data_IF_455039610033
#
_entry.id   IF_455039610033
#
_cell.length_a   1.000
_cell.length_b   1.000
_cell.length_c   1.000
_cell.angle_alpha   90.00
_cell.angle_beta   90.00
_cell.angle_gamma   90.00
#
_symmetry.space_group_name_H-M   'P 1'
#
loop_
_entity.id
_entity.type
_entity.pdbx_description
1 polymer ?
#
# COMPACT_ATOMS: atom_id res chain seq x y z
N UNK A 1 -17.19 5.63 -13.33
CA UNK A 1 -16.57 6.37 -12.23
C UNK A 1 -14.75 5.88 -12.73
N UNK A 2 -14.51 7.26 -12.79
CA UNK A 2 -12.96 7.23 -13.38
C UNK A 2 -12.09 6.94 -12.25
N UNK A 3 -10.89 6.36 -12.66
CA UNK A 3 -9.72 5.78 -12.22
C UNK A 3 -9.36 6.92 -11.17
N UNK A 4 -9.83 6.49 -10.13
CA UNK A 4 -8.63 7.15 -8.76
C UNK A 4 -7.46 6.42 -9.03
N UNK A 5 -6.59 7.20 -9.60
CA UNK A 5 -5.29 6.77 -10.05
C UNK A 5 -4.72 6.04 -8.49
N UNK A 6 -4.80 5.12 -9.15
CA UNK A 6 -4.43 3.52 -8.29
C UNK A 6 -2.64 3.53 -8.24
N UNK A 7 -2.45 3.98 -9.13
CA UNK A 7 -0.65 4.04 -9.12
C UNK A 7 -0.61 5.37 -7.97
N UNK A 8 -0.87 6.90 -8.11
CA UNK A 8 -0.92 7.62 -7.27
C UNK A 8 -1.38 7.23 -5.82
N UNK A 9 -2.49 6.56 -5.19
CA UNK A 9 -2.53 6.02 -4.45
C UNK A 9 -1.39 4.93 -3.79
N UNK A 10 -1.11 4.25 -4.66
CA UNK A 10 0.21 3.11 -4.59
C UNK A 10 1.21 3.89 -4.05
N UNK A 11 1.38 4.86 -4.47
CA UNK A 11 2.75 5.83 -4.33
C UNK A 11 2.55 6.21 -3.49
N UNK A 12 1.53 6.51 -2.08
CA UNK A 12 1.34 7.47 -1.54
C UNK A 12 2.15 6.09 -0.43
N UNK A 13 1.56 4.74 -0.17
CA UNK A 13 2.15 3.93 0.76
C UNK A 13 3.52 3.42 0.14
N UNK A 14 4.06 3.37 -0.75
CA UNK A 14 5.73 3.78 -0.75
C UNK A 14 6.26 4.68 -0.38
N UNK A 15 5.80 5.92 -0.51
CA UNK A 15 6.26 7.23 0.25
C UNK A 15 6.15 6.51 1.65
N UNK A 16 5.16 6.31 1.82
CA UNK A 16 5.10 6.16 3.51
C UNK A 16 5.96 5.13 4.15
N UNK A 17 6.59 4.57 3.23
CA UNK A 17 7.66 3.42 3.58
C UNK A 17 8.71 3.68 2.86
N UNK A 18 9.36 4.43 1.88
CA UNK A 18 10.34 4.77 1.79
C UNK A 18 12.02 4.94 2.71
N UNK A 19 11.63 5.10 3.97
CA UNK A 19 12.74 5.46 5.06
C UNK A 19 12.53 4.54 5.86
N UNK A 20 11.29 3.22 6.29
CA UNK A 20 11.18 1.91 6.51
C UNK A 20 12.40 1.48 6.25
N UNK A 21 13.08 0.43 6.84
CA UNK A 21 14.52 -0.07 6.17
C UNK A 21 13.99 -1.67 6.04
N UNK A 22 12.84 -2.48 6.51
CA UNK A 22 12.68 -3.57 6.10
C UNK A 22 10.87 -3.58 6.21
N UNK A 23 10.60 -4.16 4.79
CA UNK A 23 9.39 -4.08 4.31
C UNK A 23 8.67 -5.54 4.85
N UNK A 24 8.30 -5.51 6.21
CA UNK A 24 7.96 -7.21 6.92
C UNK A 24 6.53 -6.89 6.99
N UNK A 25 6.12 -8.01 7.72
CA UNK A 25 4.77 -8.42 8.57
C UNK A 25 4.78 -6.86 9.31
N UNK A 26 5.82 -6.82 10.35
CA UNK A 26 5.25 -5.55 11.00
C UNK A 26 5.22 -4.09 10.58
N UNK A 27 6.10 -3.91 9.63
CA UNK A 27 5.84 -2.79 8.79
C UNK A 27 4.35 -2.88 8.50
N UNK A 28 3.65 -3.56 7.59
CA UNK A 28 2.30 -3.98 6.79
C UNK A 28 1.31 -3.66 8.27
N UNK A 29 1.49 -4.46 9.04
CA UNK A 29 0.82 -4.60 10.53
C UNK A 29 0.36 -3.43 10.78
N UNK A 30 1.56 -2.25 11.11
CA UNK A 30 1.51 -0.66 11.14
C UNK A 30 0.70 0.29 10.13
N UNK A 31 1.19 -0.25 8.95
CA UNK A 31 0.60 0.26 8.04
C UNK A 31 -0.90 0.28 7.46
N UNK A 32 -1.28 -0.69 7.91
CA UNK A 32 -2.92 -1.25 8.11
C UNK A 32 -3.73 -0.69 9.11
N UNK A 33 -3.30 -0.38 10.25
CA UNK A 33 -3.77 0.46 11.60
C UNK A 33 -3.76 1.89 11.07
N UNK A 34 -2.87 2.65 10.66
CA UNK A 34 -2.78 3.68 10.00
C UNK A 34 -3.81 4.26 8.99
N UNK A 35 -3.89 3.08 8.09
CA UNK A 35 -5.12 3.66 7.31
C UNK A 35 -6.45 3.33 7.63
N UNK A 36 -6.67 2.32 8.85
CA UNK A 36 -7.91 2.05 9.34
C UNK A 36 -8.39 3.18 9.88
N UNK A 37 -7.31 3.41 11.14
CA UNK A 37 -7.50 4.70 11.60
C UNK A 37 -7.55 5.95 10.94
N UNK A 38 -7.37 5.93 9.85
CA UNK A 38 -7.56 7.52 8.96
C UNK A 38 -6.90 7.94 9.08
N UNK A 39 -5.25 8.11 10.18
CA UNK A 39 -4.46 9.28 10.64
C UNK A 39 -3.74 9.69 9.80
N UNK A 40 -3.08 9.46 8.78
CA UNK A 40 -2.52 9.84 7.32
C UNK A 40 -3.12 9.18 6.28
N UNK A 41 -3.89 8.50 5.94
CA UNK A 41 -4.93 8.19 4.81
C UNK A 41 -6.13 7.81 5.13
N UNK A 42 -6.35 9.71 4.73
CA UNK A 42 -7.64 10.10 5.09
C UNK A 42 -8.99 9.64 3.96
N UNK A 43 -8.28 8.84 2.59
CA UNK A 43 -9.30 8.58 1.41
C UNK A 43 -9.91 7.26 2.15
N UNK A 44 -9.09 6.90 3.60
CA UNK A 44 -9.61 5.48 3.98
C UNK A 44 -8.87 3.94 3.42
N UNK A 45 -9.58 2.98 4.15
CA UNK A 45 -8.73 1.55 3.82
C UNK A 45 -9.30 0.93 2.85
N UNK A 46 -10.74 1.28 2.30
CA UNK A 46 -11.35 0.36 1.09
C UNK A 46 -10.70 1.33 -0.48
N UNK A 47 -9.99 2.29 -0.30
CA UNK A 47 -9.24 3.04 -1.53
C UNK A 47 -7.86 2.61 -1.57
N UNK A 48 -7.13 2.18 -0.44
CA UNK A 48 -5.98 1.55 -0.41
C UNK A 48 -6.11 -0.08 -0.86
N UNK A 49 -7.02 -0.87 -0.41
CA UNK A 49 -7.52 -2.19 -0.42
C UNK A 49 -7.43 -2.28 -1.93
N UNK A 50 -8.47 -1.64 -3.00
CA UNK A 50 -8.62 -1.46 -3.59
C UNK A 50 -7.55 -1.31 -5.37
N UNK A 51 -6.78 0.15 -4.69
CA UNK A 51 -5.27 0.13 -5.30
C UNK A 51 -4.31 -0.89 -5.02
N UNK A 52 -4.01 -1.25 -4.41
CA UNK A 52 -3.44 -2.69 -3.54
C UNK A 52 -3.79 -3.95 -5.05
N UNK A 53 -5.54 -4.37 -5.12
CA UNK A 53 -5.61 -5.21 -5.81
C UNK A 53 -4.78 -4.96 -7.51
N UNK A 54 -5.09 -3.62 -7.89
CA UNK A 54 -4.67 -3.05 -9.61
C UNK A 54 -3.30 -2.88 -9.18
N UNK A 55 -2.54 -2.79 -8.47
CA UNK A 55 -0.82 -3.13 -8.69
C UNK A 55 -0.81 -4.42 -8.55
N UNK A 56 -1.11 -5.10 -7.94
CA UNK A 56 -0.91 -6.61 -8.29
C UNK A 56 -0.95 -7.27 -9.53
N UNK A 57 -2.30 -6.74 -10.24
CA UNK A 57 -2.48 -7.27 -11.79
C UNK A 57 -1.82 -6.43 -12.63
N UNK A 58 -0.91 -5.30 -11.94
CA UNK A 58 0.12 -4.41 -12.97
C UNK A 58 1.11 -5.20 -13.21
N UNK A 59 1.59 -5.60 -14.56
CA UNK A 59 3.26 -6.21 -14.84
C UNK A 59 3.82 -5.04 -14.83
N UNK A 60 3.86 -4.15 -15.23
CA UNK A 60 4.78 -2.58 -15.26
C UNK A 60 5.20 -2.45 -14.08
N UNK A 61 6.52 -1.28 -13.85
CA UNK A 61 7.43 -1.18 -12.68
C UNK A 61 5.99 -0.10 -11.67
N UNK A 62 6.27 -0.54 -10.51
CA UNK A 62 5.40 -0.12 -9.37
C UNK A 62 6.60 1.28 -8.61
N UNK A 63 7.47 1.45 -8.54
CA UNK A 63 8.87 1.79 -8.18
C UNK A 63 9.02 2.59 -9.05
N UNK A 64 8.93 3.31 -10.55
CA UNK A 64 9.46 4.11 -10.87
C UNK A 64 8.91 5.77 -11.00
N UNK A 65 7.96 6.09 -9.96
CA UNK A 65 7.90 7.46 -10.09
C UNK A 65 8.41 8.00 -8.88
N UNK A 66 8.72 7.14 -7.62
CA UNK A 66 9.81 7.15 -6.43
C UNK A 66 10.65 7.09 -6.15
N UNK A 67 12.00 7.84 -6.15
CA UNK A 67 13.14 7.22 -5.41
C UNK A 67 13.12 7.01 -4.18
N UNK A 68 13.62 5.07 -4.46
CA UNK A 68 13.36 4.49 -3.08
C UNK A 68 14.56 3.80 -2.84
N UNK A 69 14.98 2.99 -1.26
CA UNK A 69 15.73 2.28 -1.42
C UNK A 69 15.36 0.91 -1.74
N UNK A 70 14.07 0.40 -1.93
CA UNK A 70 12.96 -1.14 -2.08
C UNK A 70 13.31 -1.23 -3.51
N UNK A 71 13.59 -2.61 -3.46
CA UNK A 71 13.40 -3.22 -5.04
C UNK A 71 11.55 -3.27 -5.50
N UNK A 72 11.92 -3.20 -6.50
CA UNK A 72 10.43 -3.44 -7.22
C UNK A 72 9.51 -4.95 -6.28
N UNK A 73 10.42 -5.88 -6.47
CA UNK A 73 10.21 -7.14 -5.36
C UNK A 73 9.72 -7.06 -4.41
N UNK A 74 10.66 -6.42 -3.86
CA UNK A 74 10.17 -6.20 -1.70
C UNK A 74 9.05 -5.51 -2.01
N UNK A 75 8.76 -4.30 -2.68
CA UNK A 75 7.65 -3.66 -2.77
C UNK A 75 6.11 -4.18 -3.02
N UNK A 76 6.60 -4.91 -3.90
CA UNK A 76 5.37 -5.80 -4.53
C UNK A 76 5.10 -6.83 -3.31
N UNK A 77 6.04 -7.30 -2.42
CA UNK A 77 5.60 -8.36 -1.73
C UNK A 77 4.94 -8.47 -0.14
N UNK A 78 5.28 -6.84 -0.15
CA UNK A 78 4.80 -5.96 1.01
C UNK A 78 3.38 -5.66 0.48
N UNK A 79 2.80 -5.20 -0.63
CA UNK A 79 1.91 -5.12 -0.74
C UNK A 79 0.91 -5.90 -0.57
N UNK A 80 1.15 -7.16 -0.93
CA UNK A 80 0.91 -8.55 -0.59
C UNK A 80 0.52 -8.96 0.56
N UNK A 81 1.39 -8.48 1.38
CA UNK A 81 1.05 -8.73 2.69
C UNK A 81 0.47 -7.83 3.69
N UNK A 82 0.41 -6.31 2.96
CA UNK A 82 -0.53 -5.13 3.92
C UNK A 82 -2.07 -5.34 2.97
N UNK A 83 -1.97 -6.26 1.88
CA UNK A 83 -3.47 -6.50 1.74
C UNK A 83 -3.82 -7.52 2.33
N UNK A 84 -3.06 -8.56 2.70
CA UNK A 84 -3.72 -9.54 4.27
C UNK A 84 -3.60 -8.89 5.31
N UNK A 85 -3.34 -7.97 5.59
CA UNK A 85 -3.53 -7.17 7.08
C UNK A 85 -4.75 -6.36 7.31
N UNK A 86 -5.02 -5.68 5.51
CA UNK A 86 -6.52 -5.11 5.92
C UNK A 86 -7.52 -5.74 5.50
N UNK A 87 -7.77 -7.18 4.48
CA UNK A 87 -8.74 -7.98 4.71
C UNK A 87 -9.15 -8.35 6.53
N UNK A 88 -7.93 -9.15 6.94
CA UNK A 88 -7.98 -9.86 8.63
C UNK A 88 -8.72 -8.03 8.70
N UNK A 89 -8.51 -6.95 8.84
CA UNK A 89 -9.12 -6.02 10.10
C UNK A 89 -10.81 -5.49 9.55
N UNK A 90 -10.92 -6.21 8.32
CA UNK A 90 -13.36 -6.05 7.93
C UNK A 90 -13.77 -6.22 8.83
N UNK A 91 -14.77 -5.87 8.80
CA UNK A 91 -15.59 -4.58 8.17
C UNK A 91 -14.47 -2.99 8.74
N UNK A 92 -14.31 -2.56 8.09
CA UNK A 92 -13.15 -1.01 8.61
C UNK A 92 -14.57 0.17 8.92
N UNK A 93 -15.14 -0.15 10.20
CA UNK A 93 -15.74 0.68 10.64
C UNK A 93 -15.46 2.23 11.31
#
# INVERSE_FOLDING_TARGET
MGDRDWKGVTNQILHGVMFTPQLDDAAASQMAAAMVERRYFGDGPAVYADAIVQAQQYDGPLTDEIDTSHSEQGFRDFLRRLAGELDQRRPWH
#
